data_IF_632716406375
#
_entry.id   IF_632716406375
#
_cell.length_a   1.000
_cell.length_b   1.000
_cell.length_c   1.000
_cell.angle_alpha   90.00
_cell.angle_beta   90.00
_cell.angle_gamma   90.00
#
_symmetry.space_group_name_H-M   'P 1'
#
loop_
_entity.id
_entity.type
_entity.pdbx_description
1 polymer ?
#
# COMPACT_ATOMS: atom_id res chain seq x y z
N UNK A 1 -2.91 6.94 -20.00
CA UNK A 1 -2.33 6.76 -18.36
C UNK A 1 -2.90 5.87 -17.72
N UNK A 2 -2.80 4.60 -17.15
CA UNK A 2 -3.74 3.82 -16.64
C UNK A 2 -3.34 4.16 -15.05
N UNK A 3 -5.00 4.48 -14.87
CA UNK A 3 -5.55 4.18 -13.25
C UNK A 3 -4.96 3.11 -12.91
N UNK A 4 -4.10 3.01 -11.66
CA UNK A 4 -3.43 1.72 -10.80
C UNK A 4 -4.97 1.87 -10.20
N UNK A 5 -5.23 0.57 -9.79
CA UNK A 5 -6.18 0.11 -8.71
C UNK A 5 -6.03 0.45 -8.00
N UNK A 6 -7.20 0.81 -7.07
CA UNK A 6 -7.42 1.15 -5.39
C UNK A 6 -7.96 0.70 -4.27
N UNK A 7 -6.90 0.74 -3.73
CA UNK A 7 -7.00 -0.39 -2.36
C UNK A 7 -8.20 0.87 -0.79
N UNK A 8 -9.15 1.18 -1.09
CA UNK A 8 -9.41 1.36 0.17
C UNK A 8 -10.06 0.52 1.06
N UNK A 9 -9.36 0.93 2.29
CA UNK A 9 -9.33 0.12 3.81
C UNK A 9 -9.83 0.73 4.84
N UNK A 10 -10.48 1.87 4.46
CA UNK A 10 -11.42 2.71 5.73
C UNK A 10 -12.93 1.87 6.16
N UNK A 11 -13.34 1.20 5.05
CA UNK A 11 -14.44 0.50 5.46
C UNK A 11 -13.90 -1.18 5.92
N UNK A 12 -13.24 -1.69 5.69
CA UNK A 12 -12.76 -2.92 6.43
C UNK A 12 -12.18 -2.73 7.83
N UNK A 13 -12.75 -3.89 8.40
CA UNK A 13 -12.89 -4.03 10.17
C UNK A 13 -11.11 -3.82 10.17
N UNK A 14 -10.52 -3.58 11.59
CA UNK A 14 -9.01 -3.11 11.89
C UNK A 14 -8.18 -4.11 11.58
N UNK A 15 -8.89 -5.26 12.02
CA UNK A 15 -8.28 -6.46 12.17
C UNK A 15 -7.54 -7.57 10.43
N UNK A 16 -8.41 -7.17 9.51
CA UNK A 16 -8.52 -7.73 8.24
C UNK A 16 -7.83 -6.73 7.60
N UNK A 17 -7.19 -5.17 7.36
CA UNK A 17 -6.68 -4.44 6.80
C UNK A 17 -5.46 -4.93 6.04
N UNK A 18 -4.78 -5.54 7.23
CA UNK A 18 -2.85 -5.54 7.15
C UNK A 18 -3.36 -6.89 5.58
N UNK A 19 -3.98 -8.21 6.33
CA UNK A 19 -3.81 -9.05 5.72
C UNK A 19 -4.50 -8.64 4.08
N UNK A 20 -5.02 -7.77 3.95
CA UNK A 20 -5.80 -7.53 2.85
C UNK A 20 -4.97 -6.62 1.65
N UNK A 21 -4.13 -5.99 2.74
CA UNK A 21 -2.59 -4.91 1.96
C UNK A 21 -2.09 -5.69 1.52
N UNK A 22 -1.71 -6.84 2.33
CA UNK A 22 -0.11 -7.46 2.18
C UNK A 22 -0.52 -8.90 0.71
N UNK A 23 -1.68 -9.75 0.94
CA UNK A 23 -2.48 -9.76 -0.15
C UNK A 23 -2.61 -9.25 -1.58
N UNK A 24 -3.18 -8.13 -1.41
CA UNK A 24 -3.00 -7.14 -2.54
C UNK A 24 -1.38 -7.38 -3.31
N UNK A 25 -0.47 -6.48 -2.75
CA UNK A 25 0.83 -6.77 -2.68
C UNK A 25 1.26 -7.98 -3.22
N UNK A 26 1.06 -9.15 -2.73
CA UNK A 26 1.91 -10.39 -3.00
C UNK A 26 1.05 -10.60 -4.46
N UNK A 27 -0.07 -9.85 -4.54
CA UNK A 27 -0.78 -10.20 -6.40
C UNK A 27 -0.01 -9.93 -7.48
N UNK A 28 0.54 -8.38 -6.95
CA UNK A 28 1.38 -7.48 -7.86
C UNK A 28 2.00 -8.30 -8.52
N UNK A 29 2.74 -8.08 -10.11
CA UNK A 29 3.51 -8.18 -10.94
C UNK A 29 4.86 -6.83 -10.66
N UNK A 30 5.84 -7.43 -11.02
CA UNK A 30 6.75 -6.94 -10.90
C UNK A 30 6.78 -5.14 -11.68
N UNK A 31 6.65 -4.31 -10.97
CA UNK A 31 6.43 -3.21 -11.73
C UNK A 31 5.19 -2.45 -11.66
N UNK A 32 4.39 -3.29 -11.06
CA UNK A 32 2.75 -2.68 -10.82
C UNK A 32 2.80 -2.13 -9.39
N UNK A 33 2.05 -1.05 -9.06
CA UNK A 33 1.38 -1.03 -7.54
C UNK A 33 0.09 -0.77 -7.78
N UNK A 34 -0.69 -0.48 -6.62
CA UNK A 34 -1.80 0.21 -6.04
C UNK A 34 -2.10 1.22 -5.52
N UNK A 35 -3.06 2.19 -5.38
CA UNK A 35 -2.74 3.38 -4.21
C UNK A 35 -4.43 2.38 -2.89
N UNK A 36 -3.00 2.80 -2.10
CA UNK A 36 -4.14 2.42 -0.47
C UNK A 36 -4.57 3.83 -0.11
N UNK A 37 -5.76 4.06 0.32
CA UNK A 37 -6.48 4.71 0.79
C UNK A 37 -6.65 4.71 2.44
N UNK A 38 -6.62 5.31 3.05
CA UNK A 38 -6.70 4.43 4.65
C UNK A 38 -7.28 6.12 5.63
N UNK A 39 -7.74 5.71 6.43
CA UNK A 39 -8.58 6.82 7.61
C UNK A 39 -7.15 7.14 8.84
N UNK A 40 -5.78 6.78 8.94
CA UNK A 40 -4.91 7.53 9.23
C UNK A 40 -3.59 7.35 8.77
N UNK A 41 -2.33 7.84 9.38
CA UNK A 41 -1.14 8.06 8.87
C UNK A 41 -0.91 6.31 9.19
N UNK A 42 -0.42 5.43 7.43
CA UNK A 42 0.08 4.41 7.34
C UNK A 42 1.60 4.19 7.92
N UNK A 43 1.94 4.50 8.40
CA UNK A 43 3.49 4.82 9.08
C UNK A 43 3.56 3.62 9.82
N UNK A 44 3.01 2.96 10.89
CA UNK A 44 3.31 1.53 11.13
C UNK A 44 3.30 0.48 10.15
N UNK A 45 2.66 0.53 9.03
CA UNK A 45 2.35 -0.51 8.03
C UNK A 45 4.02 -0.01 7.49
N UNK A 46 4.37 0.97 6.93
CA UNK A 46 5.37 1.34 6.60
C UNK A 46 6.66 0.42 6.97
N UNK A 47 6.96 0.35 8.09
CA UNK A 47 7.91 0.01 8.98
C UNK A 47 7.58 -1.78 8.93
N UNK A 48 6.55 -2.22 8.49
CA UNK A 48 6.09 -3.45 8.14
C UNK A 48 6.31 -3.93 7.04
N UNK A 49 5.78 -3.54 6.05
CA UNK A 49 6.65 -3.30 4.69
C UNK A 49 8.21 -3.66 4.91
N UNK A 50 9.07 -2.42 5.45
CA UNK A 50 10.44 -2.24 5.34
C UNK A 50 11.07 -3.78 6.06
N UNK A 51 10.57 -4.69 6.79
CA UNK A 51 10.57 -5.68 8.12
C UNK A 51 10.72 -6.90 6.74
N UNK A 52 9.11 -7.09 6.19
CA UNK A 52 9.11 -8.31 5.32
C UNK A 52 9.30 -8.16 4.02
N UNK A 53 9.52 -7.06 3.64
CA UNK A 53 9.68 -7.19 1.76
C UNK A 53 11.00 -5.97 1.58
N UNK A 54 12.21 -6.48 2.36
CA UNK A 54 13.22 -5.73 2.35
C UNK A 54 13.59 -5.48 0.99
N UNK A 55 13.60 -4.20 0.18
CA UNK A 55 14.30 -4.06 -1.13
C UNK A 55 13.42 -4.44 -2.39
N UNK A 56 12.27 -4.64 -1.83
CA UNK A 56 11.15 -5.06 -2.99
C UNK A 56 10.12 -4.41 -3.50
N UNK A 57 9.86 -3.34 -2.41
CA UNK A 57 8.59 -2.58 -2.36
C UNK A 57 8.90 -1.08 -2.77
N UNK A 58 8.05 -0.16 -3.42
CA UNK A 58 8.18 1.19 -3.19
C UNK A 58 6.97 2.01 -2.50
N UNK A 59 7.02 3.07 -1.73
CA UNK A 59 6.60 3.72 -1.10
C UNK A 59 6.08 4.98 -1.36
N UNK A 60 4.73 5.70 -1.44
CA UNK A 60 5.59 7.03 -1.70
C UNK A 60 3.86 7.83 -1.51
N UNK A 61 3.61 8.24 -0.41
CA UNK A 61 2.36 9.22 0.07
C UNK A 61 2.33 9.98 -1.42
N UNK A 62 0.65 9.97 -1.96
CA UNK A 62 0.12 10.97 -2.19
C UNK A 62 -0.56 12.17 -2.03
N UNK A 63 -1.05 11.80 -0.64
CA UNK A 63 -2.15 12.57 0.32
C UNK A 63 -1.86 12.11 1.50
N UNK A 64 -1.46 13.09 2.51
CA UNK A 64 -0.83 13.26 3.78
C UNK A 64 -1.83 14.03 4.67
N UNK A 65 -3.42 13.43 4.88
CA UNK A 65 -4.61 13.64 5.88
C UNK A 65 -4.93 15.16 5.93
N UNK A 66 -6.09 15.91 7.02
CA UNK A 66 -6.51 14.83 7.99
C UNK A 66 -7.94 13.86 7.37
N UNK A 67 -8.32 14.17 6.12
CA UNK A 67 -9.43 13.98 5.92
C UNK A 67 -9.46 12.32 5.02
N UNK A 68 -8.20 12.19 4.44
CA UNK A 68 -7.31 10.85 4.14
C UNK A 68 -6.28 10.50 3.61
N UNK A 69 -5.53 9.57 3.88
CA UNK A 69 -4.16 9.14 3.64
C UNK A 69 -4.18 8.17 2.13
N UNK A 70 -3.57 9.08 1.46
CA UNK A 70 -3.36 7.89 0.39
C UNK A 70 -1.68 7.98 -0.21
N UNK A 71 -1.38 6.42 -0.19
CA UNK A 71 0.06 5.95 -0.60
C UNK A 71 -0.08 4.76 -1.56
N UNK A 72 0.82 5.15 -2.43
CA UNK A 72 1.11 4.63 -3.59
C UNK A 72 2.31 3.22 -3.27
N UNK A 73 2.29 2.31 -3.25
CA UNK A 73 2.47 0.92 -2.77
C UNK A 73 2.89 0.34 -4.29
N UNK A 74 4.47 -0.22 -4.75
CA UNK A 74 4.44 -0.70 -5.80
C UNK A 74 5.14 -1.86 -5.60
N UNK A 75 5.42 -2.33 -6.41
CA UNK A 75 6.38 -4.14 -6.42
C UNK A 75 7.44 -3.37 -6.96
N UNK A 76 8.52 -3.63 -6.81
CA UNK A 76 10.24 -3.47 -7.33
C UNK A 76 9.84 -4.44 -8.79
N UNK A 77 10.25 -4.28 -9.84
CA UNK A 77 10.98 -4.96 -11.23
C UNK A 77 12.44 -5.54 -10.13
N UNK A 78 12.05 -6.70 -10.82
CA UNK A 78 13.47 -7.92 -10.22
C UNK A 78 14.78 -7.29 -11.59
N UNK A 79 15.77 -7.37 -11.34
CA UNK A 79 16.88 -6.78 -12.27
C UNK A 79 17.08 -7.54 -13.51
#
# INVERSE_FOLDING_TARGET
MAQEPVLDVRSEPPVRRHTLIFETFDALAPGAAFELHNDHDPKPLYYQFAAEQPGTFTWEYLEQGPEVWRVRIGRMRAA
#
